data_IF_586751831102
#
_entry.id   IF_586751831102
#
_cell.length_a   1.000
_cell.length_b   1.000
_cell.length_c   1.000
_cell.angle_alpha   90.00
_cell.angle_beta   90.00
_cell.angle_gamma   90.00
#
_symmetry.space_group_name_H-M   'P 1'
#
loop_
_entity.id
_entity.type
_entity.pdbx_description
1 polymer ?
#
# COMPACT_ATOMS: atom_id res chain seq x y z
N UNK A 1 -28.37 -17.24 -33.28
CA UNK A 1 -28.23 -15.43 -32.74
C UNK A 1 -27.02 -15.26 -31.11
N UNK A 2 -25.88 -16.27 -30.92
CA UNK A 2 -25.03 -16.30 -30.36
C UNK A 2 -23.73 -15.78 -30.12
N UNK A 3 -23.25 -16.19 -31.53
CA UNK A 3 -22.10 -16.45 -32.04
C UNK A 3 -21.19 -15.22 -32.59
N UNK A 4 -22.17 -14.07 -32.85
CA UNK A 4 -21.85 -12.89 -33.62
C UNK A 4 -21.15 -11.86 -32.63
N UNK A 5 -21.76 -12.11 -31.38
CA UNK A 5 -21.30 -11.19 -30.48
C UNK A 5 -19.70 -11.13 -29.72
N UNK A 6 -19.19 -12.52 -30.15
CA UNK A 6 -17.95 -13.17 -29.43
C UNK A 6 -16.80 -12.61 -30.30
N UNK A 7 -17.22 -12.68 -31.54
CA UNK A 7 -16.20 -12.28 -32.23
C UNK A 7 -16.31 -10.70 -32.60
N UNK A 8 -17.43 -9.91 -32.32
CA UNK A 8 -17.34 -8.47 -32.55
C UNK A 8 -15.89 -8.41 -31.30
N UNK A 9 -16.30 -8.85 -29.98
CA UNK A 9 -15.54 -8.56 -29.00
C UNK A 9 -14.09 -8.71 -29.02
N UNK A 10 -13.75 -9.88 -29.54
CA UNK A 10 -12.44 -10.28 -29.78
C UNK A 10 -11.40 -9.19 -30.89
N UNK A 11 -12.66 -8.85 -32.04
CA UNK A 11 -11.66 -7.69 -32.51
C UNK A 11 -11.16 -6.44 -32.42
N UNK A 12 -11.87 -6.04 -31.33
CA UNK A 12 -12.02 -4.71 -30.47
C UNK A 12 -10.54 -5.04 -29.52
N UNK A 13 -10.23 -6.12 -29.17
CA UNK A 13 -8.77 -6.39 -28.62
C UNK A 13 -7.94 -6.89 -29.49
N UNK A 14 -7.91 -7.22 -30.70
CA UNK A 14 -6.87 -7.33 -31.44
C UNK A 14 -6.56 -5.54 -32.26
N UNK A 15 -7.74 -5.00 -32.13
CA UNK A 15 -7.30 -3.31 -33.09
C UNK A 15 -7.07 -2.76 -32.06
N UNK A 16 -6.53 -2.88 -30.32
CA UNK A 16 -5.76 -2.28 -29.23
C UNK A 16 -4.10 -2.54 -29.49
N UNK A 17 -4.05 -4.04 -29.79
CA UNK A 17 -2.78 -4.57 -29.58
C UNK A 17 -2.33 -4.67 -30.91
N UNK A 18 -2.59 -4.57 -32.61
CA UNK A 18 -2.03 -4.38 -33.81
C UNK A 18 -1.40 -2.35 -33.66
N UNK A 19 -0.42 -2.50 -32.93
CA UNK A 19 0.36 -1.27 -33.49
C UNK A 19 0.67 -1.38 -34.78
N UNK A 20 0.48 -0.84 -35.82
CA UNK A 20 1.04 -1.63 -37.01
C UNK A 20 2.25 -0.85 -37.27
N UNK A 21 2.93 -1.91 -37.54
CA UNK A 21 4.74 -1.87 -37.59
C UNK A 21 4.54 -0.73 -38.74
N UNK A 22 4.88 0.23 -39.56
CA UNK A 22 4.90 0.70 -40.40
C UNK A 22 6.11 0.00 -41.50
N UNK A 23 5.64 -0.31 -43.14
CA UNK A 23 5.87 -1.16 -44.16
C UNK A 23 6.92 0.26 -44.80
N UNK A 24 6.38 1.43 -44.85
CA UNK A 24 7.30 2.06 -46.15
C UNK A 24 7.74 3.60 -45.15
N UNK A 25 8.73 3.96 -45.72
CA UNK A 25 9.76 4.90 -44.77
C UNK A 25 8.88 6.48 -44.70
N UNK A 26 7.72 6.20 -45.13
CA UNK A 26 7.25 8.05 -45.39
C UNK A 26 5.83 7.59 -44.38
N UNK A 27 5.57 6.40 -43.81
CA UNK A 27 4.56 6.93 -42.22
C UNK A 27 5.24 7.70 -40.95
N UNK A 28 4.40 8.57 -41.08
CA UNK A 28 5.13 9.72 -39.84
C UNK A 28 4.20 9.45 -39.13
N UNK A 29 4.26 8.39 -38.56
CA UNK A 29 3.58 8.31 -36.68
C UNK A 29 5.11 8.57 -36.64
N UNK A 30 4.75 9.57 -35.54
CA UNK A 30 6.20 10.06 -34.87
C UNK A 30 6.79 9.78 -33.79
N UNK A 31 6.09 7.88 -33.44
CA UNK A 31 6.36 7.78 -31.92
C UNK A 31 7.79 7.58 -32.18
N UNK A 32 8.28 8.91 -31.50
CA UNK A 32 10.15 8.93 -31.38
C UNK A 32 9.95 7.82 -29.82
N UNK A 33 9.88 6.27 -30.50
CA UNK A 33 10.45 5.43 -29.88
C UNK A 33 12.18 6.01 -29.33
N UNK A 34 12.38 6.14 -28.33
CA UNK A 34 13.72 6.99 -27.86
C UNK A 34 14.30 5.88 -26.90
N UNK A 35 14.75 4.85 -26.99
CA UNK A 35 14.86 4.16 -26.03
C UNK A 35 16.40 4.53 -25.65
N UNK A 36 15.85 5.20 -24.50
CA UNK A 36 16.72 5.89 -23.28
C UNK A 36 16.69 5.10 -22.29
N UNK A 37 18.32 4.29 -22.75
CA UNK A 37 18.92 3.11 -22.11
C UNK A 37 19.90 3.95 -20.44
N UNK A 38 19.91 5.42 -20.56
CA UNK A 38 20.28 6.16 -19.43
C UNK A 38 19.53 7.02 -19.19
N UNK A 39 19.13 7.77 -18.30
CA UNK A 39 18.81 9.05 -17.77
C UNK A 39 19.63 9.54 -16.65
N UNK A 40 20.29 10.56 -16.79
CA UNK A 40 21.80 11.67 -15.83
C UNK A 40 20.70 12.53 -15.18
N UNK A 41 21.15 12.65 -13.70
CA UNK A 41 20.42 13.41 -12.32
C UNK A 41 20.24 14.55 -13.16
N UNK A 42 19.16 15.79 -13.40
CA UNK A 42 19.03 16.80 -13.70
C UNK A 42 18.26 16.86 -15.32
N UNK A 43 18.05 15.49 -15.69
CA UNK A 43 17.34 15.65 -17.32
C UNK A 43 15.67 15.48 -16.83
N UNK A 44 15.26 16.30 -17.78
CA UNK A 44 13.55 16.52 -17.75
C UNK A 44 12.87 16.37 -19.18
N UNK A 45 12.46 15.02 -18.86
CA UNK A 45 11.36 14.23 -19.82
C UNK A 45 10.05 14.70 -19.40
N UNK A 46 10.05 15.45 -20.42
CA UNK A 46 8.14 16.11 -20.45
C UNK A 46 7.61 16.23 -22.10
N UNK A 47 6.48 16.23 -22.00
CA UNK A 47 5.37 16.22 -23.21
C UNK A 47 4.89 17.40 -23.92
N UNK A 48 5.80 18.44 -23.58
CA UNK A 48 4.91 19.94 -23.94
C UNK A 48 5.67 20.27 -25.20
N UNK A 49 5.05 19.70 -26.40
CA UNK A 49 5.42 20.18 -27.89
C UNK A 49 4.52 19.29 -28.90
N UNK A 50 4.28 19.96 -29.86
CA UNK A 50 2.91 19.31 -30.99
C UNK A 50 3.20 17.52 -31.05
N UNK A 51 4.30 16.89 -30.46
CA UNK A 51 4.30 15.31 -31.24
C UNK A 51 4.36 14.22 -30.22
N UNK A 52 3.06 13.65 -29.54
CA UNK A 52 2.91 12.89 -28.22
C UNK A 52 4.33 11.66 -28.21
N UNK A 53 4.81 11.52 -27.47
CA UNK A 53 5.48 10.09 -27.56
C UNK A 53 5.62 9.56 -25.70
N UNK A 54 4.67 8.10 -26.09
CA UNK A 54 5.16 6.85 -25.04
C UNK A 54 6.24 6.81 -24.98
N UNK A 55 7.19 7.24 -23.96
CA UNK A 55 8.67 6.65 -23.48
C UNK A 55 8.49 5.41 -22.90
N UNK A 56 8.54 3.91 -23.78
CA UNK A 56 8.44 2.71 -23.44
C UNK A 56 9.84 2.59 -23.62
N UNK A 57 10.06 1.69 -21.62
CA UNK A 57 11.55 1.46 -21.49
C UNK A 57 11.70 -0.63 -21.13
N UNK A 58 11.47 -0.95 -22.42
CA UNK A 58 11.09 -2.48 -22.58
C UNK A 58 12.37 -3.23 -21.77
N UNK A 59 13.65 -2.84 -21.79
CA UNK A 59 15.08 -3.08 -21.40
C UNK A 59 14.97 -2.84 -20.05
N UNK A 60 14.25 -2.37 -19.47
CA UNK A 60 15.00 -1.45 -17.98
C UNK A 60 14.70 -0.23 -18.44
N UNK A 61 15.02 0.98 -17.08
CA UNK A 61 15.47 1.83 -17.34
C UNK A 61 16.98 2.04 -16.04
N UNK A 62 17.99 2.64 -16.33
CA UNK A 62 19.46 3.41 -15.99
C UNK A 62 19.15 4.72 -15.65
N UNK A 63 18.92 5.17 -14.14
CA UNK A 63 19.06 7.24 -13.88
C UNK A 63 20.79 6.78 -12.86
N UNK A 64 21.49 7.40 -13.52
CA UNK A 64 22.86 7.31 -13.01
C UNK A 64 23.25 9.05 -12.85
N UNK A 65 23.85 8.99 -11.45
CA UNK A 65 24.45 10.39 -11.03
C UNK A 65 24.85 10.09 -9.74
N UNK A 66 25.66 11.21 -9.18
CA UNK A 66 25.91 11.50 -7.79
C UNK A 66 25.28 11.92 -6.78
N UNK A 67 24.10 12.45 -7.67
CA UNK A 67 22.96 13.30 -6.71
C UNK A 67 22.08 13.82 -8.01
N UNK A 68 20.47 14.31 -7.15
CA UNK A 68 19.92 14.74 -8.45
C UNK A 68 18.85 14.20 -8.35
N UNK A 69 18.12 14.80 -9.44
CA UNK A 69 16.52 15.10 -9.28
C UNK A 69 16.04 14.82 -11.13
N UNK A 70 15.57 13.66 -11.43
CA UNK A 70 15.06 13.83 -12.97
C UNK A 70 13.50 13.45 -12.82
N UNK A 71 12.90 14.38 -13.83
CA UNK A 71 11.54 14.90 -13.95
C UNK A 71 10.93 14.40 -15.27
N UNK A 72 9.92 13.34 -14.51
CA UNK A 72 9.28 12.38 -16.05
C UNK A 72 7.85 12.81 -15.36
N UNK A 73 7.49 14.17 -16.53
CA UNK A 73 6.39 14.32 -17.01
C UNK A 73 5.12 13.43 -18.01
N UNK A 74 5.50 12.70 -18.47
CA UNK A 74 4.62 12.02 -19.13
C UNK A 74 4.37 10.44 -18.52
N UNK A 75 3.03 9.84 -18.78
CA UNK A 75 3.24 8.36 -18.57
C UNK A 75 4.40 7.35 -19.30
N UNK A 76 5.16 6.79 -18.22
CA UNK A 76 6.00 5.98 -18.63
C UNK A 76 5.79 4.34 -17.82
N UNK A 77 5.75 3.72 -19.02
CA UNK A 77 5.68 2.65 -19.45
C UNK A 77 7.32 1.79 -18.66
N UNK A 78 7.47 0.95 -18.09
CA UNK A 78 9.15 0.62 -17.79
C UNK A 78 8.54 -1.19 -17.52
N UNK A 79 9.58 -1.92 -17.92
CA UNK A 79 9.36 -3.17 -18.27
C UNK A 79 10.83 -3.90 -17.69
N UNK A 80 10.36 -4.57 -16.55
CA UNK A 80 12.16 -5.18 -16.43
C UNK A 80 12.72 -4.96 -14.76
N UNK A 81 13.36 -3.64 -14.71
CA UNK A 81 14.12 -3.40 -13.98
C UNK A 81 14.40 -1.94 -14.28
N UNK A 82 14.17 -1.26 -13.10
CA UNK A 82 14.38 0.30 -12.78
C UNK A 82 15.88 0.40 -11.92
N UNK A 83 17.00 0.83 -12.75
CA UNK A 83 18.04 1.08 -11.49
C UNK A 83 18.63 2.34 -10.96
N UNK A 84 18.67 2.91 -9.88
CA UNK A 84 18.61 4.16 -9.23
C UNK A 84 19.71 4.34 -8.80
N UNK A 85 20.91 5.11 -9.27
CA UNK A 85 21.96 5.14 -8.31
C UNK A 85 21.54 5.97 -6.86
N UNK A 86 22.14 5.65 -5.97
CA UNK A 86 22.39 6.29 -4.67
C UNK A 86 22.03 7.61 -4.54
N UNK A 87 20.81 8.40 -4.10
CA UNK A 87 21.10 9.74 -3.71
C UNK A 87 20.39 10.13 -5.38
N UNK A 88 20.17 9.62 -6.34
CA UNK A 88 19.46 10.24 -7.63
C UNK A 88 17.39 9.68 -7.08
N UNK A 89 16.76 10.67 -7.18
CA UNK A 89 15.17 10.53 -7.41
C UNK A 89 15.07 10.75 -8.43
N UNK A 90 13.97 9.54 -8.69
CA UNK A 90 13.01 10.05 -10.36
C UNK A 90 11.48 10.39 -9.67
N UNK A 91 11.34 12.17 -10.15
CA UNK A 91 10.34 12.46 -9.64
C UNK A 91 9.33 12.12 -10.56
N UNK A 92 8.35 11.33 -10.30
CA UNK A 92 6.59 11.18 -11.10
C UNK A 92 6.03 12.74 -11.28
N UNK A 93 6.00 13.11 -12.35
CA UNK A 93 4.69 14.09 -12.68
C UNK A 93 3.19 13.96 -13.37
N UNK A 94 3.38 12.37 -13.99
CA UNK A 94 2.71 11.69 -14.66
C UNK A 94 2.63 10.06 -14.04
N UNK A 95 2.12 8.66 -14.48
CA UNK A 95 1.91 7.81 -13.85
C UNK A 95 3.29 6.80 -14.47
N UNK A 96 3.12 6.22 -13.30
CA UNK A 96 4.57 5.10 -13.84
C UNK A 96 3.76 3.90 -14.24
N UNK A 97 4.28 2.93 -15.15
CA UNK A 97 3.53 1.81 -15.19
C UNK A 97 4.46 0.84 -15.43
N UNK A 98 4.59 -0.30 -14.28
CA UNK A 98 5.70 -1.15 -14.18
C UNK A 98 4.90 -2.25 -15.18
N UNK A 99 5.20 -2.43 -16.09
CA UNK A 99 4.55 -3.49 -17.07
C UNK A 99 5.53 -4.72 -17.00
N UNK A 100 5.06 -6.37 -16.71
CA UNK A 100 5.43 -7.29 -16.38
C UNK A 100 6.04 -7.23 -14.94
N UNK A 101 6.74 -8.41 -14.48
CA UNK A 101 7.60 -8.89 -13.35
C UNK A 101 8.93 -7.52 -13.54
N UNK A 102 8.66 -6.42 -12.75
CA UNK A 102 9.67 -5.35 -12.56
C UNK A 102 10.87 -5.32 -11.38
N UNK A 103 11.85 -5.22 -11.39
CA UNK A 103 12.45 -5.03 -10.00
C UNK A 103 13.04 -4.02 -9.91
N UNK A 104 13.14 -3.17 -9.16
CA UNK A 104 13.52 -1.80 -8.55
C UNK A 104 14.51 -1.89 -7.53
N UNK A 105 15.70 -1.54 -8.39
CA UNK A 105 17.59 -1.95 -7.88
C UNK A 105 17.67 -0.52 -7.55
N UNK A 106 18.70 -0.90 -6.63
CA UNK A 106 19.70 -0.05 -5.91
C UNK A 106 19.08 1.14 -4.99
N UNK A 107 19.80 1.57 -4.29
CA UNK A 107 19.01 2.56 -2.83
C UNK A 107 18.73 3.99 -3.66
N UNK A 108 18.48 4.46 -4.53
CA UNK A 108 18.08 5.40 -5.17
C UNK A 108 16.23 5.65 -4.82
N UNK A 109 15.85 6.87 -4.99
CA UNK A 109 14.47 6.94 -4.86
C UNK A 109 13.53 7.22 -5.82
N UNK A 110 12.20 6.73 -5.79
CA UNK A 110 11.04 7.03 -6.63
C UNK A 110 10.47 8.15 -5.43
N UNK A 111 10.29 9.31 -6.49
CA UNK A 111 9.50 10.41 -5.76
C UNK A 111 8.42 11.05 -6.21
N UNK A 112 7.23 11.26 -5.71
CA UNK A 112 5.69 11.22 -6.37
C UNK A 112 4.94 12.75 -5.76
N UNK A 113 4.44 13.24 -6.50
CA UNK A 113 4.07 14.68 -5.73
C UNK A 113 4.60 15.55 -5.18
N UNK A 114 5.84 16.04 -6.07
CA UNK A 114 6.62 17.47 -5.81
C UNK A 114 5.58 18.75 -5.69
N UNK A 115 4.67 19.36 -4.63
CA UNK A 115 4.66 21.01 -4.52
C UNK A 115 4.08 21.43 -5.51
N UNK A 116 4.32 21.40 -6.97
CA UNK A 116 3.06 22.04 -8.21
C UNK A 116 2.63 20.21 -8.59
N UNK A 117 2.78 19.38 -8.75
CA UNK A 117 2.38 18.14 -9.36
C UNK A 117 1.85 17.03 -8.30
N UNK A 118 0.26 16.96 -8.17
CA UNK A 118 -0.82 16.08 -7.86
C UNK A 118 -0.70 14.81 -8.27
N UNK A 119 -1.45 13.69 -8.10
CA UNK A 119 -1.74 12.72 -8.18
C UNK A 119 -0.89 11.47 -9.60
N UNK A 120 0.02 11.55 -9.25
CA UNK A 120 0.80 10.21 -10.12
C UNK A 120 0.83 9.12 -9.44
N UNK A 121 0.33 8.44 -9.96
CA UNK A 121 0.24 6.64 -10.26
C UNK A 121 1.61 5.90 -10.25
N UNK A 122 1.48 4.83 -9.53
CA UNK A 122 2.57 3.81 -9.73
C UNK A 122 1.47 2.91 -10.03
N UNK A 123 1.22 2.04 -11.08
CA UNK A 123 0.08 1.03 -11.76
C UNK A 123 1.14 0.25 -12.06
N UNK A 124 0.95 -1.17 -11.38
CA UNK A 124 1.35 -2.02 -11.51
C UNK A 124 0.90 -3.39 -12.50
N UNK A 125 1.43 -4.06 -13.46
CA UNK A 125 0.54 -5.03 -14.25
C UNK A 125 1.26 -6.22 -13.75
N UNK A 126 1.87 -6.72 -13.38
CA UNK A 126 2.84 -7.75 -12.72
C UNK A 126 3.73 -7.42 -11.03
N UNK A 127 4.29 -8.64 -10.86
CA UNK A 127 4.62 -8.53 -9.38
C UNK A 127 6.25 -7.55 -9.29
N UNK A 128 6.09 -6.36 -8.49
CA UNK A 128 6.85 -5.86 -7.76
C UNK A 128 7.88 -6.04 -7.10
N UNK A 129 9.17 -6.63 -7.67
CA UNK A 129 10.15 -6.44 -6.07
C UNK A 129 10.95 -5.24 -6.20
N UNK A 130 10.92 -4.65 -4.85
CA UNK A 130 11.67 -3.86 -4.12
C UNK A 130 12.55 -4.22 -3.26
N UNK A 131 13.99 -4.26 -4.03
CA UNK A 131 15.03 -5.05 -3.25
C UNK A 131 15.72 -3.82 -1.73
N UNK A 132 16.78 -2.92 -2.10
CA UNK A 132 16.65 -2.42 -0.86
C UNK A 132 16.31 -0.74 -1.41
N UNK A 133 15.50 -0.69 -1.96
CA UNK A 133 14.90 0.65 -2.65
C UNK A 133 13.82 1.44 -1.82
N UNK A 134 14.36 2.69 -1.39
CA UNK A 134 12.88 3.83 -0.87
C UNK A 134 11.76 4.00 -2.05
N UNK A 135 10.32 4.18 -2.28
CA UNK A 135 9.73 5.14 -2.45
C UNK A 135 9.59 5.74 -1.44
N UNK A 136 9.68 6.95 -1.66
CA UNK A 136 9.70 8.25 -1.17
C UNK A 136 8.43 9.01 -1.56
N UNK A 137 7.14 9.70 -0.34
CA UNK A 137 6.23 10.05 -1.01
C UNK A 137 6.59 11.68 0.24
N UNK A 138 7.50 13.15 -0.23
CA UNK A 138 7.09 13.90 0.23
C UNK A 138 6.53 15.19 0.68
N UNK A 139 5.38 14.85 -0.66
CA UNK A 139 4.08 15.63 -0.75
C UNK A 139 2.94 15.65 -1.18
N UNK A 140 1.61 15.73 -1.11
CA UNK A 140 0.18 15.57 -2.00
C UNK A 140 0.17 13.99 -1.64
N UNK A 141 -0.29 13.39 -2.64
CA UNK A 141 -0.74 11.95 -2.67
C UNK A 141 -0.10 10.76 -3.82
N UNK A 142 0.14 10.02 -3.48
CA UNK A 142 1.15 8.71 -4.01
C UNK A 142 0.01 7.57 -3.67
N UNK A 143 -0.68 7.25 -5.46
CA UNK A 143 -1.59 6.13 -5.53
C UNK A 143 -0.61 5.29 -5.95
N UNK A 144 -0.28 3.88 -5.41
CA UNK A 144 0.12 2.69 -5.80
C UNK A 144 -1.29 1.67 -5.95
N UNK A 145 -1.43 1.20 -7.51
CA UNK A 145 -2.64 0.68 -7.65
C UNK A 145 -1.57 -0.79 -8.50
N UNK A 146 -2.26 -1.33 -7.49
CA UNK A 146 -1.17 -2.70 -7.77
C UNK A 146 -1.94 -4.00 -8.79
N UNK A 147 -3.40 -3.34 -9.05
CA UNK A 147 -4.10 -4.80 -10.22
C UNK A 147 -4.06 -5.97 -9.96
N UNK A 148 -3.89 -6.22 -8.26
CA UNK A 148 -3.93 -7.64 -7.67
C UNK A 148 -2.51 -8.46 -7.66
N UNK A 149 -1.73 -7.86 -8.14
CA UNK A 149 -0.60 -8.27 -7.71
C UNK A 149 0.61 -7.72 -6.86
N UNK A 150 2.13 -8.59 -6.76
CA UNK A 150 2.59 -8.84 -5.29
C UNK A 150 3.40 -7.05 -4.99
N UNK A 151 3.62 -6.92 -4.04
CA UNK A 151 4.91 -6.02 -3.57
C UNK A 151 5.65 -6.53 -3.16
N UNK A 152 6.76 -6.83 -2.98
CA UNK A 152 7.36 -7.96 -2.22
C UNK A 152 8.38 -7.23 -2.01
N UNK A 153 8.69 -7.01 -0.60
CA UNK A 153 9.19 -6.39 0.88
C UNK A 153 10.45 -7.04 1.07
N UNK A 154 10.42 -8.47 1.23
CA UNK A 154 11.38 -9.45 1.43
C UNK A 154 13.22 -8.98 1.21
N UNK A 155 13.48 -7.78 0.82
CA UNK A 155 14.61 -8.02 0.73
C UNK A 155 14.91 -6.51 1.49
N UNK A 156 14.09 -5.87 2.43
CA UNK A 156 14.34 -5.18 3.46
C UNK A 156 14.21 -3.74 2.96
N UNK A 157 12.99 -3.60 1.66
CA UNK A 157 12.57 -2.14 0.99
C UNK A 157 11.45 -1.57 1.98
N UNK A 158 11.58 -0.50 1.67
CA UNK A 158 10.39 0.51 2.41
C UNK A 158 9.86 2.32 1.65
N UNK A 159 8.01 1.72 1.70
CA UNK A 159 8.09 3.13 1.22
C UNK A 159 7.95 3.92 2.61
N UNK A 160 8.25 5.13 2.81
CA UNK A 160 8.17 6.37 3.29
C UNK A 160 7.56 7.16 2.38
N UNK A 161 6.62 7.82 3.80
CA UNK A 161 5.75 9.24 3.62
C UNK A 161 6.37 9.95 4.60
N UNK A 162 6.07 11.44 4.52
CA UNK A 162 6.24 12.46 5.30
C UNK A 162 4.96 12.81 5.55
N UNK A 163 5.11 14.00 6.80
CA UNK A 163 4.15 14.51 7.47
C UNK A 163 2.72 15.30 6.51
N UNK A 164 2.90 15.40 5.08
CA UNK A 164 1.71 16.28 4.43
C UNK A 164 1.43 15.24 3.49
N UNK A 165 2.04 13.59 3.37
CA UNK A 165 1.88 13.20 1.88
C UNK A 165 1.16 12.21 2.84
N UNK A 166 0.36 11.83 1.71
CA UNK A 166 -0.69 10.34 1.80
C UNK A 166 -0.61 9.22 0.67
N UNK A 167 -0.50 8.43 1.08
CA UNK A 167 -0.09 7.01 0.22
C UNK A 167 -1.31 6.00 0.29
N UNK A 168 -1.66 5.95 -0.62
CA UNK A 168 -3.05 4.80 -1.51
C UNK A 168 -2.36 3.68 -1.86
N UNK A 169 -2.88 2.69 -1.01
CA UNK A 169 -2.38 1.48 -1.38
C UNK A 169 -3.91 0.57 -1.79
N UNK A 170 -3.60 -0.03 -3.25
CA UNK A 170 -4.96 -0.73 -3.76
C UNK A 170 -4.86 -1.79 -4.50
N UNK A 171 -6.04 -2.72 -4.25
CA UNK A 171 -5.61 -3.81 -4.86
C UNK A 171 -4.41 -4.67 -5.12
N UNK A 172 -3.92 -4.73 -3.73
CA UNK A 172 -2.56 -5.30 -3.67
C UNK A 172 -1.79 -6.41 -2.75
N UNK A 173 -0.88 -7.28 -3.27
CA UNK A 173 -0.59 -8.29 -1.46
C UNK A 173 0.58 -7.76 -1.67
N UNK A 174 0.70 -7.53 0.18
CA UNK A 174 2.35 -6.97 0.11
C UNK A 174 3.01 -8.03 1.06
N UNK A 175 4.02 -8.53 0.41
CA UNK A 175 4.97 -9.55 1.02
C UNK A 175 5.91 -9.65 1.56
N UNK A 176 6.58 -10.18 2.57
CA UNK A 176 7.73 -9.99 3.74
C UNK A 176 7.78 -8.73 4.23
N UNK A 177 6.69 -8.80 4.79
CA UNK A 177 6.49 -7.14 5.76
C UNK A 177 6.83 -7.52 6.24
N UNK A 178 8.38 -6.50 7.13
CA UNK A 178 8.93 -5.88 8.45
C UNK A 178 8.60 -4.93 8.89
N UNK A 179 9.17 -4.62 9.98
CA UNK A 179 9.13 -3.19 11.32
C UNK A 179 9.56 -1.72 10.15
N UNK A 180 9.69 -2.07 9.48
CA UNK A 180 10.41 -0.97 8.00
C UNK A 180 9.95 -0.83 6.92
N UNK A 181 9.30 -1.67 6.74
CA UNK A 181 8.90 -1.66 5.17
C UNK A 181 7.27 -0.71 4.76
N UNK A 182 6.83 -0.27 6.00
CA UNK A 182 6.05 1.15 6.06
C UNK A 182 6.32 2.23 6.74
N UNK A 183 7.03 3.00 6.59
CA UNK A 183 7.59 3.93 7.41
C UNK A 183 6.67 5.52 7.02
N UNK A 184 6.72 6.09 8.32
CA UNK A 184 5.93 7.73 8.16
C UNK A 184 6.52 8.46 9.23
N UNK A 185 7.56 9.27 8.16
CA UNK A 185 9.05 9.94 9.26
C UNK A 185 7.78 11.09 10.04
N UNK A 186 7.12 11.59 9.59
CA UNK A 186 6.20 12.91 10.00
C UNK A 186 4.74 12.59 10.56
N UNK A 187 4.49 11.81 10.93
CA UNK A 187 2.65 11.47 10.68
C UNK A 187 1.76 11.18 9.14
N UNK A 188 2.52 10.92 8.41
CA UNK A 188 1.83 10.38 7.00
C UNK A 188 0.45 9.87 7.31
N UNK A 189 -0.44 10.05 6.30
CA UNK A 189 -1.55 9.37 6.59
C UNK A 189 -1.78 8.02 5.15
N UNK A 190 -1.96 7.09 6.08
CA UNK A 190 -2.59 5.46 4.82
C UNK A 190 -3.76 5.68 4.21
N UNK A 191 -3.75 4.81 2.94
CA UNK A 191 -5.13 4.74 2.58
C UNK A 191 -5.18 3.31 2.54
N UNK A 192 -5.96 2.10 2.54
CA UNK A 192 -5.49 1.20 2.15
C UNK A 192 -7.09 0.72 1.46
N UNK A 193 -7.08 0.08 0.43
CA UNK A 193 -8.44 -0.65 -0.66
C UNK A 193 -8.18 -1.81 -0.71
N UNK A 194 -8.95 -3.13 -0.40
CA UNK A 194 -8.23 -4.25 -0.60
C UNK A 194 -7.30 -4.21 -0.95
N UNK A 195 -6.49 -4.69 0.55
CA UNK A 195 -4.61 -5.06 0.50
C UNK A 195 -4.30 -5.93 1.01
N UNK A 196 -3.68 -7.15 1.10
CA UNK A 196 -3.27 -8.29 1.92
C UNK A 196 -1.74 -7.78 2.19
N UNK A 197 -1.71 -7.73 3.57
CA UNK A 197 -0.50 -7.93 4.37
C UNK A 197 0.11 -9.11 4.66
N UNK A 198 1.03 -9.62 4.18
CA UNK A 198 1.45 -10.85 4.44
C UNK A 198 3.27 -10.47 5.46
N UNK A 199 2.88 -10.66 6.72
CA UNK A 199 3.73 -10.08 7.71
C UNK A 199 4.55 -11.35 7.74
N UNK A 200 5.94 -11.30 7.53
CA UNK A 200 7.09 -12.36 8.22
C UNK A 200 7.64 -12.31 9.27
N UNK A 201 8.07 -13.70 9.86
CA UNK A 201 8.61 -14.05 10.97
C UNK A 201 10.23 -13.73 10.77
N UNK A 202 10.26 -12.73 11.89
CA UNK A 202 11.72 -11.95 11.86
C UNK A 202 11.95 -10.96 13.27
N UNK A 203 12.55 -10.91 14.67
CA UNK A 203 13.18 -10.28 15.43
C UNK A 203 11.78 -9.74 15.81
N UNK A 204 12.04 -9.78 17.50
CA UNK A 204 11.08 -9.11 18.74
C UNK A 204 11.52 -7.51 18.05
N UNK A 205 10.74 -7.08 17.63
CA UNK A 205 11.36 -5.47 17.00
C UNK A 205 9.32 -5.53 16.23
N UNK A 206 8.63 -4.45 17.25
CA UNK A 206 7.72 -3.92 16.81
C UNK A 206 7.14 -3.86 15.59
N UNK A 207 6.04 -4.42 15.02
CA UNK A 207 5.82 -4.02 13.82
C UNK A 207 5.47 -2.55 14.21
N UNK A 208 6.33 -1.51 13.77
CA UNK A 208 6.32 -0.07 13.93
C UNK A 208 6.05 0.18 12.63
N UNK A 209 5.09 -0.69 11.83
CA UNK A 209 4.01 -0.16 10.69
C UNK A 209 3.81 1.11 10.28
N UNK A 210 3.67 1.76 11.72
CA UNK A 210 2.80 2.94 11.06
C UNK A 210 3.11 3.48 12.62
N UNK A 211 4.25 3.80 13.04
CA UNK A 211 4.61 5.17 13.88
C UNK A 211 5.17 5.99 13.48
N UNK A 212 4.91 7.17 14.02
CA UNK A 212 3.80 7.28 14.42
C UNK A 212 3.09 8.32 13.01
N UNK A 213 2.48 7.49 12.72
CA UNK A 213 1.20 8.19 11.19
C UNK A 213 0.54 8.81 11.92
N UNK A 214 -0.48 10.13 11.13
CA UNK A 214 -1.77 10.52 11.65
C UNK A 214 -2.73 9.70 11.36
N UNK A 215 -3.06 9.13 10.64
CA UNK A 215 -4.24 7.92 10.19
C UNK A 215 -4.32 7.01 9.55
N UNK A 216 -4.59 5.68 9.49
CA UNK A 216 -4.89 4.94 8.79
C UNK A 216 -6.31 4.87 8.05
N UNK A 217 -6.52 5.09 6.54
CA UNK A 217 -8.01 4.95 6.39
C UNK A 217 -8.50 3.89 5.61
N UNK A 218 -9.00 3.03 5.94
CA UNK A 218 -10.13 1.63 5.67
C UNK A 218 -11.04 2.07 4.40
N UNK A 219 -10.34 2.33 2.47
CA UNK A 219 -11.78 2.10 1.76
C UNK A 219 -12.21 1.35 1.53
N UNK A 220 -11.30 0.08 1.48
CA UNK A 220 -11.29 -1.11 1.59
C UNK A 220 -11.32 -2.38 1.95
N UNK A 221 -11.07 -3.27 2.24
CA UNK A 221 -10.68 -4.35 3.11
C UNK A 221 -9.18 -4.46 3.28
N UNK A 222 -8.73 -4.46 4.52
CA UNK A 222 -7.30 -5.11 4.89
C UNK A 222 -7.30 -6.13 5.13
N UNK A 223 -6.57 -7.33 5.13
CA UNK A 223 -6.35 -8.44 5.95
C UNK A 223 -4.96 -8.73 5.87
N UNK A 224 -4.53 -9.09 7.20
CA UNK A 224 -3.40 -8.94 7.96
C UNK A 224 -3.24 -10.65 8.21
N UNK A 225 -1.81 -11.00 7.91
CA UNK A 225 -1.76 -12.41 8.25
C UNK A 225 -0.07 -12.61 8.65
N UNK A 226 0.36 -13.90 8.79
CA UNK A 226 1.88 -13.99 9.52
C UNK A 226 1.93 -13.97 10.73
N UNK A 227 3.21 -13.82 11.43
CA UNK A 227 3.21 -14.05 12.92
C UNK A 227 3.92 -13.37 13.82
N UNK A 228 3.75 -11.64 13.04
CA UNK A 228 3.92 -10.81 13.30
C UNK A 228 3.04 -9.47 13.80
N UNK A 229 3.40 -8.91 15.44
CA UNK A 229 2.84 -7.94 15.88
C UNK A 229 2.05 -6.74 15.01
N UNK A 230 1.08 -6.43 14.74
CA UNK A 230 0.40 -5.34 14.33
C UNK A 230 0.08 -4.67 15.57
N UNK A 231 1.11 -3.04 15.34
CA UNK A 231 0.39 -2.43 16.47
C UNK A 231 -0.19 -1.19 15.37
N UNK A 232 -0.96 -0.70 16.08
CA UNK A 232 -1.94 0.77 15.96
C UNK A 232 -1.52 1.63 16.71
N UNK A 233 -1.23 2.58 16.65
CA UNK A 233 -0.66 3.90 16.92
C UNK A 233 -1.30 5.29 16.42
N UNK A 234 -2.53 4.90 15.55
CA UNK A 234 -3.02 6.65 15.35
C UNK A 234 -4.32 6.29 14.99
N UNK A 235 -4.78 7.26 14.50
CA UNK A 235 -6.60 7.22 14.46
C UNK A 235 -6.83 5.94 13.50
N UNK A 236 -7.60 5.82 13.38
CA UNK A 236 -8.31 4.68 12.46
C UNK A 236 -9.93 4.99 12.14
N UNK A 237 -9.87 4.77 10.57
CA UNK A 237 -11.20 5.25 10.37
C UNK A 237 -11.50 4.24 9.36
N UNK A 238 -12.75 3.79 9.18
CA UNK A 238 -13.20 2.55 8.17
C UNK A 238 -14.19 3.85 7.18
N UNK A 239 -14.53 2.94 6.08
CA UNK A 239 -15.33 4.15 5.51
C UNK A 239 -16.00 2.88 4.90
N UNK A 240 -17.79 2.88 4.94
CA UNK A 240 -18.76 2.14 4.59
C UNK A 240 -18.65 0.65 5.30
N UNK A 241 -18.20 -0.19 4.34
CA UNK A 241 -18.18 -1.36 4.97
C UNK A 241 -17.01 -2.14 5.14
N UNK A 242 -15.53 -1.33 4.95
CA UNK A 242 -14.67 -1.74 4.75
C UNK A 242 -13.73 -2.68 6.53
N UNK A 243 -13.39 -3.67 6.34
CA UNK A 243 -13.13 -4.00 7.22
C UNK A 243 -11.52 -4.54 7.86
N UNK A 244 -10.62 -4.43 8.88
CA UNK A 244 -10.16 -4.78 9.36
C UNK A 244 -10.08 -6.57 9.39
N UNK A 245 -9.24 -7.43 8.85
CA UNK A 245 -9.19 -8.68 9.01
C UNK A 245 -7.62 -9.27 9.29
N UNK A 246 -7.93 -9.40 10.79
CA UNK A 246 -6.82 -10.51 11.40
C UNK A 246 -6.23 -12.01 11.64
N UNK A 247 -5.66 -12.65 10.71
CA UNK A 247 -5.95 -13.68 10.88
C UNK A 247 -5.00 -14.76 11.98
N UNK A 248 -5.27 -15.90 12.26
CA UNK A 248 -5.02 -16.47 13.38
C UNK A 248 -3.28 -16.49 14.21
N UNK A 249 -2.70 -16.01 13.12
CA UNK A 249 -1.37 -16.37 13.55
C UNK A 249 -0.78 -14.75 13.77
N UNK A 250 -1.62 -14.08 13.86
CA UNK A 250 -1.54 -12.22 14.13
C UNK A 250 -2.10 -12.35 15.27
N UNK A 251 -0.95 -10.95 16.17
CA UNK A 251 -1.05 -10.42 17.16
C UNK A 251 -1.16 -8.82 16.84
N UNK A 252 -2.34 -8.67 17.83
CA UNK A 252 -2.92 -6.78 17.34
C UNK A 252 -2.46 -6.32 18.43
N UNK A 253 -1.95 -5.21 18.69
CA UNK A 253 -1.52 -4.45 19.81
C UNK A 253 -2.04 -3.03 19.93
N UNK A 254 -3.03 -2.61 20.33
CA UNK A 254 -3.12 -1.03 20.13
C UNK A 254 -2.22 -0.41 20.89
N UNK A 255 -1.81 0.98 20.69
CA UNK A 255 -0.48 1.72 21.47
C UNK A 255 -0.69 3.16 21.18
N UNK A 256 -0.25 3.91 22.12
CA UNK A 256 -0.06 5.23 22.32
C UNK A 256 -0.90 5.86 23.39
N UNK A 257 -1.26 7.31 23.59
CA UNK A 257 -1.78 8.11 24.12
C UNK A 257 -3.26 8.58 23.95
N UNK A 258 -3.53 8.44 22.64
CA UNK A 258 -5.13 8.93 22.25
C UNK A 258 -5.06 8.24 20.53
N UNK A 259 -5.64 7.20 20.23
CA UNK A 259 -6.20 7.33 19.33
C UNK A 259 -7.69 7.04 19.31
N UNK A 260 -7.96 7.02 17.80
CA UNK A 260 -9.73 6.96 17.48
C UNK A 260 -10.03 6.28 16.84
N UNK A 261 -10.80 5.89 17.01
CA UNK A 261 -11.12 4.42 15.65
C UNK A 261 -13.05 5.47 15.06
N UNK A 262 -12.79 5.72 13.99
CA UNK A 262 -14.11 6.38 13.36
C UNK A 262 -14.34 5.37 12.34
N UNK A 263 -15.88 5.71 12.63
CA UNK A 263 -17.05 4.98 10.97
C UNK A 263 -17.57 5.84 10.05
N UNK A 264 -17.44 6.08 9.19
CA UNK A 264 -17.43 6.85 8.39
C UNK A 264 -18.10 5.95 6.79
N UNK A 265 -19.99 6.90 6.51
CA UNK A 265 -20.95 5.83 5.78
C UNK A 265 -21.85 5.20 6.15
N UNK A 266 -22.41 4.19 5.50
CA UNK A 266 -22.77 3.45 6.29
C UNK A 266 -22.54 2.31 7.32
N UNK A 267 -21.58 2.30 8.31
CA UNK A 267 -21.11 2.50 9.49
C UNK A 267 -21.06 0.45 9.21
N UNK A 268 -21.18 -0.02 8.45
CA UNK A 268 -21.11 -1.57 8.68
C UNK A 268 -19.80 -2.11 8.09
N UNK A 269 -18.29 -1.18 8.48
CA UNK A 269 -17.32 -1.73 8.59
C UNK A 269 -16.63 -1.96 9.80
N UNK A 270 -15.93 -2.71 10.22
CA UNK A 270 -14.87 -2.82 11.08
C UNK A 270 -14.15 -3.75 11.11
N UNK A 271 -13.73 -4.13 12.79
CA UNK A 271 -13.13 -5.58 12.93
C UNK A 271 -13.41 -7.35 12.82
N UNK A 272 -12.92 -7.82 12.36
CA UNK A 272 -12.68 -9.45 12.06
C UNK A 272 -11.72 -10.23 12.67
N UNK A 273 -11.61 -10.49 13.63
CA UNK A 273 -11.01 -11.17 14.29
C UNK A 273 -11.20 -12.93 14.24
N UNK A 274 -10.21 -13.55 13.49
CA UNK A 274 -9.93 -14.51 12.88
C UNK A 274 -8.63 -15.28 13.93
N UNK A 275 -9.35 -16.07 15.21
CA UNK A 275 -8.46 -16.68 15.44
C UNK A 275 -6.71 -16.24 16.23
N UNK A 276 -7.14 -14.72 15.88
CA UNK A 276 -6.12 -13.62 16.04
C UNK A 276 -5.86 -13.46 17.62
N UNK A 277 -4.72 -13.13 18.42
CA UNK A 277 -4.43 -12.45 19.53
C UNK A 277 -4.17 -11.13 19.71
N UNK A 278 -4.85 -10.43 20.95
CA UNK A 278 -5.40 -9.12 21.05
C UNK A 278 -4.46 -9.27 22.57
N UNK A 279 -3.42 -8.06 22.26
CA UNK A 279 -2.70 -7.83 23.28
C UNK A 279 -2.88 -6.54 23.64
N UNK A 280 -3.52 -5.83 25.29
CA UNK A 280 -4.08 -4.62 25.25
C UNK A 280 -3.07 -4.06 26.43
N UNK A 281 -1.30 -4.52 26.78
CA UNK A 281 -0.80 -4.35 27.63
C UNK A 281 0.63 -3.50 26.62
N UNK A 282 0.80 -2.14 27.37
CA UNK A 282 1.37 -1.48 26.79
C UNK A 282 2.63 -0.93 27.28
N UNK A 283 4.34 -0.89 27.25
CA UNK A 283 5.50 -0.47 27.76
C UNK A 283 5.19 1.10 27.90
N UNK A 284 4.38 2.27 28.93
CA UNK A 284 4.71 3.35 28.80
C UNK A 284 3.47 4.17 28.86
N UNK A 285 2.21 3.65 27.96
CA UNK A 285 0.89 4.51 27.60
C UNK A 285 -0.36 3.31 27.89
N UNK A 286 -1.28 3.71 28.85
CA UNK A 286 -2.23 3.10 29.23
C UNK A 286 -3.82 3.22 28.12
N UNK A 287 -3.99 2.13 27.67
CA UNK A 287 -5.56 2.62 26.97
C UNK A 287 -5.80 1.98 27.04
N UNK A 288 -7.58 1.49 27.01
CA UNK A 288 -8.35 0.76 26.61
C UNK A 288 -8.62 0.58 25.41
N UNK A 289 -8.91 -0.62 24.57
CA UNK A 289 -9.39 -0.40 23.23
C UNK A 289 -10.39 -0.56 22.95
N UNK A 290 -10.98 0.94 22.58
CA UNK A 290 -12.68 0.84 22.31
C UNK A 290 -13.45 0.70 21.16
N UNK A 291 -14.22 0.51 20.54
CA UNK A 291 -14.68 0.80 19.13
C UNK A 291 -16.41 1.36 19.24
N UNK A 292 -16.48 2.19 19.15
CA UNK A 292 -17.60 2.67 19.34
C UNK A 292 -18.95 2.84 18.50
N UNK A 293 -18.43 2.88 17.35
CA UNK A 293 -20.02 1.97 16.27
C UNK A 293 -18.63 1.31 15.24
N UNK A 294 -19.69 0.45 14.57
CA UNK A 294 -19.67 -0.60 13.72
C UNK A 294 -19.59 -2.30 14.29
N UNK A 295 -18.64 -2.86 13.15
CA UNK A 295 -18.93 -4.53 13.48
C UNK A 295 -17.95 -5.30 14.39
N UNK A 296 -18.05 -5.52 15.34
CA UNK A 296 -16.87 -6.70 15.86
C UNK A 296 -17.11 -8.13 15.48
N UNK A 297 -16.86 -8.88 14.60
CA UNK A 297 -16.70 -10.15 13.76
C UNK A 297 -15.83 -11.17 14.50
N UNK A 298 -16.28 -12.23 15.88
CA UNK A 298 -14.99 -13.07 16.27
C UNK A 298 -15.12 -14.55 15.21
N UNK A 299 -14.24 -14.68 14.85
CA UNK A 299 -14.13 -16.63 13.90
C UNK A 299 -12.91 -17.26 14.69
N UNK A 300 -12.97 -18.63 14.76
CA UNK A 300 -12.39 -19.32 16.04
C UNK A 300 -11.67 -19.03 17.07
N UNK A 301 -10.76 -19.23 17.82
CA UNK A 301 -10.36 -18.49 19.02
C UNK A 301 -9.69 -17.71 19.30
N UNK A 302 -10.57 -16.44 19.40
CA UNK A 302 -9.41 -14.72 19.81
C UNK A 302 -8.57 -14.78 20.96
N UNK A 303 -7.81 -14.66 21.30
CA UNK A 303 -7.49 -14.21 23.02
C UNK A 303 -6.87 -12.90 22.85
N UNK A 304 -7.64 -12.18 24.55
CA UNK A 304 -7.62 -11.25 24.48
C UNK A 304 -6.97 -11.22 25.68
N UNK A 305 -5.65 -10.79 26.01
CA UNK A 305 -4.68 -10.64 27.24
C UNK A 305 -4.51 -9.29 27.27
N UNK A 306 -4.21 -9.16 28.65
CA UNK A 306 -4.09 -7.85 29.75
C UNK A 306 -3.14 -8.24 31.08
N UNK A 307 -1.58 -8.05 30.72
CA UNK A 307 -0.81 -8.28 32.03
C UNK A 307 -0.90 -6.97 32.72
N UNK A 308 -1.35 -5.68 32.65
CA UNK A 308 -1.29 -4.50 33.44
C UNK A 308 -2.60 -4.20 33.86
N UNK A 309 -2.57 -3.29 34.74
CA UNK A 309 -3.73 -2.82 35.63
C UNK A 309 -5.21 -2.41 35.07
N UNK A 310 -5.62 -3.33 34.66
CA UNK A 310 -7.05 -3.87 34.10
C UNK A 310 -7.60 -2.96 33.15
N UNK A 311 -6.96 -3.28 31.43
CA UNK A 311 -7.35 -2.68 30.33
C UNK A 311 -8.35 -3.22 29.98
N UNK A 312 -9.39 -2.81 29.11
CA UNK A 312 -10.90 -2.84 28.84
C UNK A 312 -10.46 -3.12 27.21
N UNK A 313 -11.22 -4.11 26.72
CA UNK A 313 -11.88 -4.44 25.67
C UNK A 313 -13.26 -3.99 25.83
N UNK A 314 -13.58 -2.76 24.63
CA UNK A 314 -15.24 -2.28 24.86
C UNK A 314 -15.64 -2.14 23.48
N UNK A 315 -16.34 -2.73 23.53
CA UNK A 315 -17.66 -2.69 22.45
C UNK A 315 -18.66 -1.46 22.69
N UNK A 316 -19.05 -0.59 22.17
CA UNK A 316 -19.73 0.59 22.86
C UNK A 316 -20.84 -0.25 22.14
N UNK A 317 -21.88 1.45 22.53
CA UNK A 317 -23.44 0.93 22.11
C UNK A 317 -23.86 0.96 20.88
N UNK A 318 -23.03 1.48 20.02
CA UNK A 318 -23.65 1.01 18.01
C UNK A 318 -22.77 0.64 17.66
N UNK A 319 -22.01 -0.08 18.16
CA UNK A 319 -21.66 -1.77 17.82
C UNK A 319 -22.43 -2.85 17.77
N UNK A 320 -22.00 -3.90 16.59
CA UNK A 320 -22.79 -5.15 16.51
C UNK A 320 -21.82 -6.30 16.38
N UNK A 321 -21.56 -7.24 17.20
CA UNK A 321 -20.80 -8.57 17.57
C UNK A 321 -21.39 -9.37 17.22
N UNK A 322 -20.52 -10.12 15.97
CA UNK A 322 -21.13 -11.23 15.72
C UNK A 322 -20.36 -12.31 16.18
N UNK A 323 -20.17 -13.51 16.40
CA UNK A 323 -19.84 -14.89 16.58
C UNK A 323 -20.05 -15.85 15.71
N UNK A 324 -18.94 -15.81 15.05
CA UNK A 324 -19.15 -17.39 13.33
C UNK A 324 -18.66 -18.42 14.06
N UNK A 325 -19.40 -19.65 13.54
CA UNK A 325 -18.80 -21.00 14.09
C UNK A 325 -17.48 -21.23 14.44
N UNK A 326 -18.01 -21.92 15.75
CA UNK A 326 -16.76 -21.98 16.57
C UNK A 326 -15.78 -21.17 17.05
N UNK A 327 -16.29 -19.53 17.27
CA UNK A 327 -15.74 -18.27 18.05
C UNK A 327 -15.58 -18.68 19.27
N UNK A 328 -15.05 -18.68 20.06
CA UNK A 328 -14.52 -18.58 21.17
C UNK A 328 -13.76 -16.72 21.20
N UNK A 329 -14.44 -16.25 22.84
CA UNK A 329 -13.20 -15.00 22.95
C UNK A 329 -12.79 -15.31 24.26
N UNK A 330 -11.21 -15.59 24.24
CA UNK A 330 -10.55 -15.94 25.62
C UNK A 330 -9.91 -14.92 26.76
N UNK A 331 -10.45 -14.77 27.30
CA UNK A 331 -9.91 -13.51 28.13
C UNK A 331 -8.90 -14.03 29.02
N UNK A 332 -7.67 -13.73 29.37
CA UNK A 332 -6.61 -14.11 29.98
C UNK A 332 -6.12 -12.68 31.16
N UNK A 333 -5.40 -13.22 32.22
CA UNK A 333 -4.83 -12.77 33.29
C UNK A 333 -5.86 -11.31 33.75
N UNK A 334 -5.97 -10.00 33.72
CA UNK A 334 -6.75 -9.04 34.18
C UNK A 334 -7.67 -8.18 33.49
N UNK A 335 -7.66 -9.37 32.24
CA UNK A 335 -8.79 -8.65 31.23
C UNK A 335 -10.00 -8.18 31.38
N UNK A 336 -10.75 -6.78 31.07
CA UNK A 336 -11.99 -6.80 31.03
C UNK A 336 -12.65 -6.54 29.83
N UNK A 337 -13.76 -7.57 29.41
CA UNK A 337 -14.37 -7.51 28.13
C UNK A 337 -15.69 -6.66 28.73
N UNK A 338 -15.67 -5.15 28.22
CA UNK A 338 -17.27 -4.61 28.06
C UNK A 338 -18.09 -4.12 26.72
N UNK A 339 -19.54 -4.65 27.09
CA UNK A 339 -20.35 -4.15 25.96
C UNK A 339 -20.76 -3.42 26.83
N UNK A 340 -21.22 -2.15 26.27
CA UNK A 340 -21.96 -0.89 26.40
C UNK A 340 -23.23 -1.10 25.57
#
# INVERSE_FOLDING_TARGET
MRKIFLFLFLFLLDTIYCANYPKDGTDRLVNVFTTLKTLNAGDYVSSVGATQGLCWFRGGIRIAGTSGLVNFASPMPVDREIFLDPDVSLNLQKDLILSGSVRIASSGYISCGTGSFVGSKIILTGPLSLETSTITCSFGALDIEGNGNIIDFSKGAKLDITATASLYLRNCILEGMDVNSLFASDKGTYFFDNVVMKTTAGSLGYISAIRPCKSINLLGDLYITGTTTFIMGCDFNFFNNAKLYLGSETRFRPYGSSFTIKHFGNKTGGFHFNGSIIELYSLGTEIDFAVQDGNLIFENDVTIFDNSLNKRFVAGPNCSIEMLGNAHVVLEDTVTFSIL
#
